data_IF_533862133545
#
_entry.id   IF_533862133545
#
_cell.length_a   1.000
_cell.length_b   1.000
_cell.length_c   1.000
_cell.angle_alpha   90.00
_cell.angle_beta   90.00
_cell.angle_gamma   90.00
#
_symmetry.space_group_name_H-M   'P 1'
#
loop_
_entity.id
_entity.type
_entity.pdbx_description
1 polymer ?
#
# COMPACT_ATOMS: atom_id res chain seq x y z
N UNK A 1 -12.55 -46.09 5.03
CA UNK A 1 -11.71 -45.26 3.94
C UNK A 1 -10.62 -44.68 4.14
N UNK A 2 -9.70 -44.66 3.76
CA UNK A 2 -8.25 -43.74 3.87
C UNK A 2 -8.66 -43.26 2.37
N UNK A 3 -8.94 -41.69 2.77
CA UNK A 3 -9.48 -40.88 2.36
C UNK A 3 -8.03 -39.65 2.10
N UNK A 4 -7.41 -39.58 1.33
CA UNK A 4 -5.68 -38.72 1.12
C UNK A 4 -6.56 -37.13 1.76
N UNK A 5 -5.68 -37.18 2.82
CA UNK A 5 -5.63 -35.52 3.37
C UNK A 5 -4.92 -33.86 2.27
N UNK A 6 -5.41 -33.67 2.10
CA UNK A 6 -4.90 -32.06 1.31
C UNK A 6 -4.78 -30.88 2.04
N UNK A 7 -3.85 -30.69 2.28
CA UNK A 7 -3.46 -28.88 2.32
C UNK A 7 -4.20 -27.94 1.79
N UNK A 8 -5.05 -27.64 2.65
CA UNK A 8 -5.70 -26.41 1.94
C UNK A 8 -5.45 -24.83 2.66
N UNK A 9 -4.18 -25.32 3.33
CA UNK A 9 -3.69 -23.65 4.36
C UNK A 9 -3.82 -22.50 3.16
N UNK A 10 -3.55 -22.41 2.15
CA UNK A 10 -3.99 -21.21 1.13
C UNK A 10 -5.23 -21.10 0.99
N UNK A 11 -6.46 -21.98 1.22
CA UNK A 11 -7.64 -21.55 1.39
C UNK A 11 -7.94 -21.69 -0.22
N UNK A 12 -7.65 -22.17 -1.16
CA UNK A 12 -7.71 -21.93 -2.67
C UNK A 12 -8.57 -23.03 -2.83
N UNK A 13 -8.62 -24.20 -2.58
CA UNK A 13 -9.97 -25.04 -2.70
C UNK A 13 -11.17 -24.90 -2.03
N UNK A 14 -10.89 -24.66 -0.29
CA UNK A 14 -12.09 -23.86 -0.25
C UNK A 14 -13.12 -22.98 -1.00
N UNK A 15 -11.84 -21.82 -1.17
CA UNK A 15 -12.52 -20.25 -2.14
C UNK A 15 -13.36 -21.09 -3.39
N UNK A 16 -12.32 -21.88 -4.23
CA UNK A 16 -13.46 -22.91 -5.58
C UNK A 16 -14.52 -23.39 -5.06
N UNK A 17 -14.87 -24.11 -4.12
CA UNK A 17 -15.76 -24.79 -3.58
C UNK A 17 -16.71 -23.79 -2.81
N UNK A 18 -16.46 -22.73 -2.73
CA UNK A 18 -17.18 -21.35 -2.25
C UNK A 18 -17.73 -21.82 -0.58
N UNK A 19 -16.49 -22.25 0.29
CA UNK A 19 -16.87 -22.70 1.66
C UNK A 19 -17.11 -21.93 2.15
N UNK A 20 -18.13 -21.28 2.96
CA UNK A 20 -18.82 -20.80 3.87
C UNK A 20 -18.98 -20.95 5.54
N UNK A 21 -19.49 -22.04 5.55
CA UNK A 21 -19.52 -22.62 6.92
C UNK A 21 -18.09 -24.21 7.00
N UNK A 22 -17.67 -24.61 8.32
CA UNK A 22 -17.03 -25.77 8.33
C UNK A 22 -17.75 -26.56 9.65
N UNK A 23 -18.02 -27.96 9.90
CA UNK A 23 -17.92 -28.97 8.82
C UNK A 23 -18.37 -28.58 7.61
N UNK A 24 -17.98 -29.33 6.45
CA UNK A 24 -18.57 -29.22 5.18
C UNK A 24 -18.02 -30.64 4.52
N UNK A 25 -19.70 -30.96 4.06
CA UNK A 25 -18.96 -32.42 2.96
C UNK A 25 -19.36 -31.75 1.14
N UNK A 26 -18.59 -32.39 0.54
CA UNK A 26 -19.01 -32.11 -0.95
C UNK A 26 -18.83 -32.93 -1.52
N UNK A 27 -19.96 -33.81 -2.51
CA UNK A 27 -19.54 -34.71 -3.55
C UNK A 27 -19.15 -34.27 -5.00
N UNK A 28 -18.01 -34.49 -5.29
CA UNK A 28 -17.97 -33.90 -6.51
C UNK A 28 -17.79 -35.37 -8.28
N UNK A 29 -17.91 -34.51 -9.15
CA UNK A 29 -17.35 -35.86 -10.29
C UNK A 29 -16.67 -35.54 -10.25
N UNK A 30 -16.00 -36.90 -11.07
CA UNK A 30 -14.45 -37.00 -11.95
C UNK A 30 -13.81 -35.75 -12.34
N UNK A 31 -14.77 -34.71 -12.79
CA UNK A 31 -14.13 -33.34 -13.14
C UNK A 31 -13.87 -32.54 -12.39
N UNK A 32 -14.46 -32.93 -11.18
CA UNK A 32 -14.35 -31.79 -9.75
C UNK A 32 -15.48 -31.04 -9.69
N UNK A 33 -16.78 -31.29 -10.30
CA UNK A 33 -17.88 -30.70 -10.44
C UNK A 33 -18.50 -30.85 -9.24
N UNK A 34 -19.39 -30.16 -8.33
CA UNK A 34 -20.06 -30.49 -7.37
C UNK A 34 -21.33 -31.07 -8.02
N UNK A 35 -21.43 -32.19 -7.28
CA UNK A 35 -22.74 -33.08 -7.46
C UNK A 35 -23.99 -32.65 -6.20
N UNK A 36 -23.27 -32.94 -4.71
CA UNK A 36 -24.29 -32.18 -3.87
C UNK A 36 -23.51 -32.40 -2.54
N UNK A 37 -24.00 -31.21 -1.54
CA UNK A 37 -23.48 -30.79 -0.65
C UNK A 37 -24.06 -30.63 0.47
N UNK A 38 -23.35 -31.04 1.61
CA UNK A 38 -23.80 -31.29 3.13
C UNK A 38 -23.06 -30.18 3.77
N UNK A 39 -24.23 -29.05 4.45
CA UNK A 39 -23.39 -27.86 5.81
C UNK A 39 -23.59 -28.08 6.70
N UNK A 40 -22.77 -27.79 7.80
CA UNK A 40 -23.15 -28.14 9.15
C UNK A 40 -22.62 -29.77 9.48
N UNK A 41 -23.12 -30.07 10.92
CA UNK A 41 -22.86 -31.73 10.91
C UNK A 41 -24.32 -31.91 11.90
N UNK A 42 -24.92 -32.49 11.37
CA UNK A 42 -25.86 -32.63 11.96
C UNK A 42 -25.70 -35.26 11.99
N UNK A 43 -25.72 -35.65 12.92
CA UNK A 43 -25.20 -37.21 12.75
C UNK A 43 -26.45 -37.97 11.30
N UNK A 44 -27.63 -37.14 12.09
CA UNK A 44 -28.78 -38.19 11.11
C UNK A 44 -28.64 -37.52 9.33
N UNK A 45 -28.85 -36.06 9.43
CA UNK A 45 -28.22 -36.25 7.78
C UNK A 45 -26.68 -36.41 7.18
N UNK A 46 -25.76 -36.61 8.14
CA UNK A 46 -24.47 -37.13 7.77
C UNK A 46 -24.67 -38.29 6.90
N UNK A 47 -25.26 -39.82 8.36
CA UNK A 47 -25.46 -40.60 8.19
C UNK A 47 -26.33 -41.22 6.64
N UNK A 48 -27.69 -39.98 6.52
CA UNK A 48 -28.35 -40.00 5.09
C UNK A 48 -27.46 -39.56 4.14
N UNK A 49 -26.89 -38.98 3.87
CA UNK A 49 -26.14 -38.50 3.18
C UNK A 49 -24.51 -39.38 2.48
N UNK A 50 -24.02 -39.98 3.49
CA UNK A 50 -23.48 -41.06 2.85
C UNK A 50 -24.07 -42.44 2.45
N UNK A 51 -25.22 -42.91 3.16
CA UNK A 51 -26.32 -43.91 2.67
C UNK A 51 -26.32 -43.81 1.40
N UNK A 52 -26.62 -42.49 1.15
CA UNK A 52 -26.86 -42.19 -0.09
C UNK A 52 -25.85 -42.09 -1.62
N UNK A 53 -24.71 -41.64 -1.08
CA UNK A 53 -23.36 -41.44 -2.48
C UNK A 53 -22.60 -43.05 -1.97
N UNK A 54 -22.19 -43.14 -1.07
CA UNK A 54 -21.25 -43.99 -0.72
C UNK A 54 -21.85 -45.33 0.10
N UNK A 55 -21.31 -46.84 -0.63
CA UNK A 55 -21.85 -47.81 -0.75
C UNK A 55 -20.76 -48.16 0.30
N UNK A 56 -21.15 -49.31 1.71
CA UNK A 56 -20.18 -49.61 2.46
C UNK A 56 -19.35 -48.42 3.73
N UNK A 57 -19.74 -47.72 4.16
CA UNK A 57 -19.16 -46.81 4.95
C UNK A 57 -18.91 -47.41 6.36
N UNK A 58 -17.76 -47.41 6.54
CA UNK A 58 -17.50 -48.21 7.97
C UNK A 58 -17.12 -46.46 8.70
N UNK A 59 -18.14 -45.99 8.83
CA UNK A 59 -18.04 -44.69 10.63
C UNK A 59 -18.76 -45.37 11.87
N UNK A 60 -18.20 -44.81 12.99
CA UNK A 60 -18.79 -45.25 14.19
C UNK A 60 -19.49 -44.15 14.30
N UNK A 61 -20.74 -44.29 14.22
CA UNK A 61 -21.53 -42.97 14.24
C UNK A 61 -21.80 -42.69 15.54
N UNK A 62 -21.88 -44.07 16.12
CA UNK A 62 -22.15 -43.13 17.96
C UNK A 62 -21.13 -42.64 18.71
N UNK A 63 -19.97 -42.67 18.08
CA UNK A 63 -18.81 -42.05 18.80
C UNK A 63 -18.48 -40.09 18.25
N UNK A 64 -19.60 -40.17 17.25
CA UNK A 64 -19.63 -39.07 17.28
C UNK A 64 -20.85 -38.03 18.01
N UNK A 65 -20.82 -36.91 18.15
CA UNK A 65 -21.74 -35.99 19.01
C UNK A 65 -23.16 -35.94 17.56
N UNK A 66 -24.28 -35.97 18.36
CA UNK A 66 -25.36 -35.55 17.43
C UNK A 66 -25.52 -34.39 17.03
N UNK A 67 -25.07 -33.25 17.47
CA UNK A 67 -24.85 -31.69 16.55
C UNK A 67 -23.51 -31.47 16.53
N UNK A 68 -23.17 -30.45 15.96
CA UNK A 68 -22.20 -29.57 16.13
C UNK A 68 -22.35 -28.40 15.00
N UNK A 69 -22.45 -27.34 15.96
CA UNK A 69 -22.31 -25.79 15.21
C UNK A 69 -21.18 -25.61 14.36
N UNK A 70 -21.32 -25.25 12.87
CA UNK A 70 -20.82 -24.74 12.08
C UNK A 70 -20.26 -23.50 12.64
N UNK A 71 -18.66 -23.56 12.26
CA UNK A 71 -17.67 -22.33 12.14
C UNK A 71 -17.93 -21.78 10.82
N UNK A 72 -17.29 -20.27 10.73
CA UNK A 72 -16.91 -19.73 9.66
C UNK A 72 -16.09 -19.93 8.85
N UNK A 73 -16.15 -20.02 7.78
CA UNK A 73 -14.53 -20.64 7.09
C UNK A 73 -13.64 -18.99 7.00
N UNK A 74 -12.08 -18.98 6.69
CA UNK A 74 -11.52 -17.83 6.73
C UNK A 74 -11.87 -17.16 5.43
N UNK A 75 -12.43 -17.70 4.45
CA UNK A 75 -12.57 -17.60 3.16
C UNK A 75 -14.03 -15.93 3.19
N UNK A 76 -14.78 -16.17 4.32
CA UNK A 76 -15.29 -15.37 4.33
C UNK A 76 -15.03 -13.68 4.96
N UNK A 77 -13.93 -13.81 5.23
CA UNK A 77 -13.06 -12.61 5.50
C UNK A 77 -12.95 -12.03 4.34
N UNK A 78 -13.47 -10.45 4.24
CA UNK A 78 -13.26 -9.96 3.10
C UNK A 78 -11.93 -9.64 2.34
N UNK A 79 -10.80 -9.36 3.29
CA UNK A 79 -9.38 -9.17 2.99
C UNK A 79 -9.02 -10.58 2.22
N UNK A 80 -9.13 -11.46 2.89
CA UNK A 80 -9.09 -13.17 2.21
C UNK A 80 -9.78 -13.29 1.00
N UNK A 81 -10.89 -13.44 0.92
CA UNK A 81 -11.86 -13.17 -0.03
C UNK A 81 -11.26 -12.84 -1.82
N UNK A 82 -10.90 -11.28 -1.26
CA UNK A 82 -10.65 -10.41 -2.49
C UNK A 82 -9.01 -10.40 -2.61
N UNK A 83 -8.42 -11.36 -1.75
CA UNK A 83 -6.70 -11.91 -2.05
C UNK A 83 -7.01 -13.13 -3.23
N UNK A 84 -7.77 -14.03 -2.88
CA UNK A 84 -8.25 -15.37 -3.39
C UNK A 84 -8.84 -15.35 -4.42
N UNK A 85 -9.69 -14.01 -4.95
CA UNK A 85 -10.24 -13.73 -6.40
C UNK A 85 -9.22 -13.22 -7.18
N UNK A 86 -8.50 -12.39 -6.83
CA UNK A 86 -7.51 -11.55 -7.66
C UNK A 86 -6.47 -12.81 -7.82
N UNK A 87 -6.60 -13.74 -6.82
CA UNK A 87 -5.20 -15.06 -7.57
C UNK A 87 -5.88 -15.32 -8.78
N UNK A 88 -7.50 -15.98 -8.04
CA UNK A 88 -8.51 -16.62 -9.24
C UNK A 88 -8.44 -16.29 -10.81
N UNK A 89 -8.68 -14.79 -10.83
CA UNK A 89 -8.70 -14.10 -11.95
C UNK A 89 -6.94 -13.77 -12.60
N UNK A 90 -6.02 -14.39 -12.07
CA UNK A 90 -5.32 -13.87 -12.75
C UNK A 90 -4.60 -12.50 -12.13
N UNK A 91 -5.28 -11.34 -11.44
CA UNK A 91 -4.76 -10.53 -11.33
C UNK A 91 -3.57 -10.15 -10.63
N UNK A 92 -2.66 -9.12 -11.20
CA UNK A 92 -1.48 -8.94 -10.23
C UNK A 92 -1.17 -7.73 -8.91
N UNK A 93 -3.15 -7.38 -8.94
CA UNK A 93 -3.57 -7.03 -7.46
C UNK A 93 -4.16 -7.43 -6.50
N UNK A 94 -3.55 -7.52 -5.02
CA UNK A 94 -4.18 -8.31 -3.98
C UNK A 94 -4.56 -7.10 -3.35
N UNK A 95 -4.60 -5.93 -3.42
CA UNK A 95 -5.23 -4.93 -2.18
C UNK A 95 -7.03 -5.01 -2.90
N UNK A 96 -7.54 -4.86 -0.99
CA UNK A 96 -8.90 -5.24 -0.80
C UNK A 96 -9.32 -4.21 -2.17
N UNK A 97 -10.70 -4.69 -2.60
CA UNK A 97 -11.53 -4.16 -3.47
C UNK A 97 -12.68 -3.18 -2.74
N UNK A 98 -12.73 -2.39 -2.78
CA UNK A 98 -14.10 -1.96 -1.98
C UNK A 98 -15.29 -0.72 -3.28
N UNK A 99 -16.09 -1.87 -3.41
CA UNK A 99 -17.15 -1.42 -4.13
C UNK A 99 -18.09 0.04 -3.76
N UNK A 100 -18.35 0.50 -4.32
CA UNK A 100 -19.01 2.06 -3.79
C UNK A 100 -20.21 1.83 -5.01
N UNK A 101 -21.16 2.26 -4.48
CA UNK A 101 -22.55 2.47 -5.00
C UNK A 101 -22.33 3.48 -5.61
N UNK A 102 -23.02 3.31 -6.79
CA UNK A 102 -23.28 4.52 -7.82
C UNK A 102 -23.52 5.55 -7.59
N UNK A 103 -24.77 5.30 -6.56
CA UNK A 103 -25.14 6.74 -6.12
C UNK A 103 -24.38 7.44 -5.23
N UNK A 104 -23.49 6.75 -4.59
CA UNK A 104 -22.64 7.50 -3.57
C UNK A 104 -21.87 8.61 -4.05
N UNK A 105 -21.31 9.36 -3.55
CA UNK A 105 -20.17 10.50 -4.00
C UNK A 105 -18.76 10.00 -3.38
N UNK A 106 -17.61 9.10 -4.54
CA UNK A 106 -16.49 8.69 -4.46
C UNK A 106 -15.98 9.81 -3.55
N UNK A 107 -16.00 11.27 -3.73
CA UNK A 107 -14.55 11.91 -2.65
C UNK A 107 -15.08 11.86 -1.56
N UNK A 108 -16.13 12.16 -1.31
CA UNK A 108 -16.97 12.17 0.12
C UNK A 108 -16.44 10.44 0.82
N UNK A 109 -16.74 9.77 0.11
CA UNK A 109 -16.23 8.49 0.59
C UNK A 109 -15.01 8.03 0.90
N UNK A 110 -14.11 8.34 0.01
CA UNK A 110 -12.24 8.88 0.25
C UNK A 110 -12.17 9.66 1.56
N UNK A 111 -12.92 10.91 2.01
CA UNK A 111 -12.69 11.66 3.37
C UNK A 111 -12.89 10.62 4.19
N UNK A 112 -14.64 9.90 4.40
CA UNK A 112 -15.08 9.30 5.19
C UNK A 112 -14.28 7.78 5.36
N UNK A 113 -13.47 7.35 4.64
CA UNK A 113 -12.45 6.13 4.95
C UNK A 113 -11.23 6.42 5.58
N UNK A 114 -11.14 8.16 5.42
CA UNK A 114 -9.84 8.28 5.93
C UNK A 114 -8.42 8.31 5.23
N UNK A 115 -8.41 7.77 3.77
CA UNK A 115 -7.74 7.81 2.92
C UNK A 115 -7.12 8.99 2.40
N UNK A 116 -7.64 9.95 2.61
CA UNK A 116 -6.98 11.00 2.28
C UNK A 116 -6.39 11.83 3.43
N UNK A 117 -5.50 13.55 3.18
CA UNK A 117 -4.78 13.72 4.09
C UNK A 117 -5.17 15.57 4.02
N UNK A 118 -6.61 14.64 3.66
CA UNK A 118 -7.74 16.33 4.00
C UNK A 118 -7.47 17.12 2.33
N UNK A 119 -6.95 16.84 1.43
CA UNK A 119 -7.37 16.94 0.11
C UNK A 119 -8.01 16.04 -0.47
N UNK A 120 -8.74 16.65 -1.67
CA UNK A 120 -9.04 15.64 -2.71
C UNK A 120 -7.99 14.67 -3.38
N UNK A 121 -8.52 13.54 -3.21
CA UNK A 121 -7.55 12.28 -4.26
C UNK A 121 -8.25 12.04 -5.03
N UNK A 122 -7.10 11.02 -6.12
CA UNK A 122 -7.52 10.54 -7.00
C UNK A 122 -8.14 8.97 -6.63
N UNK A 123 -9.39 8.57 -6.86
CA UNK A 123 -10.01 7.25 -6.56
C UNK A 123 -8.87 6.23 -7.45
N UNK A 124 -7.62 5.15 -6.44
CA UNK A 124 -6.95 4.46 -6.92
C UNK A 124 -8.23 3.03 -7.89
N UNK A 125 -8.35 3.06 -8.71
CA UNK A 125 -9.46 2.09 -9.73
C UNK A 125 -8.64 1.02 -9.91
N UNK A 126 -8.21 -0.04 -10.21
CA UNK A 126 -7.92 -0.69 -10.64
C UNK A 126 -7.20 -0.71 -11.77
N UNK A 127 -7.53 0.31 -12.73
CA UNK A 127 -7.11 0.15 -14.24
C UNK A 127 -5.95 1.20 -14.02
N UNK A 128 -6.18 2.52 -12.95
CA UNK A 128 -5.14 3.37 -12.61
C UNK A 128 -3.88 2.96 -11.64
N UNK A 129 -4.57 2.00 -10.91
CA UNK A 129 -3.45 1.19 -10.66
C UNK A 129 -2.32 0.16 -10.92
N UNK A 130 -3.04 -0.48 -12.22
CA UNK A 130 -1.85 -0.86 -13.04
C UNK A 130 -1.39 -0.14 -13.82
N UNK A 131 -2.06 0.67 -14.51
CA UNK A 131 -1.44 1.56 -15.02
C UNK A 131 -0.11 2.59 -14.31
N UNK A 132 -0.39 2.71 -13.00
CA UNK A 132 0.95 3.50 -12.68
C UNK A 132 1.98 2.31 -12.55
N UNK A 133 1.24 0.91 -11.91
CA UNK A 133 2.93 0.27 -12.23
C UNK A 133 3.21 -0.04 -13.31
N UNK A 134 2.71 0.25 -14.04
CA UNK A 134 3.53 0.11 -16.22
C UNK A 134 5.14 1.10 -15.47
N UNK A 135 5.36 2.28 -14.29
CA UNK A 135 6.37 3.02 -14.09
C UNK A 135 7.12 2.36 -13.50
N UNK A 136 7.10 1.09 -13.40
CA UNK A 136 8.35 0.10 -12.50
C UNK A 136 8.46 -1.34 -12.84
N UNK A 137 9.33 -1.64 -13.21
CA UNK A 137 9.67 -3.35 -13.54
C UNK A 137 9.89 -4.42 -12.52
N UNK A 138 9.57 -3.90 -10.97
CA UNK A 138 9.28 -4.53 -9.56
C UNK A 138 7.84 -5.04 -9.50
N UNK A 139 8.15 -6.46 -9.06
CA UNK A 139 6.79 -6.98 -9.00
C UNK A 139 6.14 -6.30 -8.23
N UNK A 140 4.37 -6.29 -8.54
CA UNK A 140 3.73 -5.36 -7.41
C UNK A 140 3.48 -5.80 -6.03
N UNK A 141 3.83 -7.25 -5.63
CA UNK A 141 4.06 -7.82 -4.36
C UNK A 141 5.57 -7.67 -3.61
N UNK A 142 6.45 -7.14 -4.65
CA UNK A 142 7.67 -7.23 -3.83
C UNK A 142 7.44 -5.78 -2.64
N UNK A 143 8.13 -6.68 -1.53
CA UNK A 143 8.28 -5.53 -0.56
C UNK A 143 9.05 -4.01 -0.25
N UNK A 144 8.78 -3.52 -0.45
CA UNK A 144 9.75 -2.85 -0.72
C UNK A 144 10.26 -2.05 0.60
N UNK A 145 10.12 -1.82 1.83
CA UNK A 145 10.43 -1.53 3.12
C UNK A 145 8.72 -2.27 3.87
N UNK A 146 9.60 -1.84 5.47
CA UNK A 146 8.76 -2.14 6.71
C UNK A 146 8.54 -0.81 6.87
N UNK A 147 7.25 -0.44 6.82
CA UNK A 147 6.77 1.41 7.28
C UNK A 147 6.65 1.26 8.49
N UNK A 148 7.27 1.91 9.21
CA UNK A 148 6.81 2.95 10.88
C UNK A 148 5.60 4.15 9.83
N UNK A 149 4.71 4.13 11.68
CA UNK A 149 5.08 3.69 13.00
C UNK A 149 4.28 1.88 13.28
N UNK A 150 3.38 1.84 12.18
CA UNK A 150 2.84 0.53 12.52
C UNK A 150 3.17 -1.00 11.73
N UNK A 151 4.73 -0.56 11.53
CA UNK A 151 5.60 -1.60 10.84
C UNK A 151 5.16 -2.44 9.87
N UNK A 152 3.77 -1.85 8.91
CA UNK A 152 3.26 -2.45 8.14
C UNK A 152 4.25 -2.46 6.38
N UNK A 153 4.07 -3.78 6.06
CA UNK A 153 4.51 -4.28 4.53
C UNK A 153 4.10 -2.81 3.35
N UNK A 154 5.26 -2.06 3.26
CA UNK A 154 4.96 -1.52 2.12
C UNK A 154 5.01 -2.00 0.68
N UNK A 155 4.37 -3.12 0.04
CA UNK A 155 4.45 -3.60 -1.02
C UNK A 155 4.34 -2.14 -2.55
N UNK A 156 5.32 -2.65 -3.69
CA UNK A 156 5.01 -1.66 -4.56
C UNK A 156 3.30 -1.69 -5.20
N UNK A 157 2.72 -2.40 -4.95
CA UNK A 157 1.23 -1.81 -5.21
C UNK A 157 0.29 -1.32 -4.21
N UNK A 158 1.13 -1.46 -2.99
CA UNK A 158 0.49 -0.24 -1.95
C UNK A 158 0.90 1.02 -1.56
N UNK A 159 2.00 1.24 -2.66
CA UNK A 159 2.77 2.23 -2.80
C UNK A 159 2.63 2.91 -3.74
N UNK A 160 2.02 1.85 -5.31
CA UNK A 160 1.17 2.57 -6.70
C UNK A 160 0.03 3.40 -6.42
N UNK A 161 -1.05 2.51 -5.32
CA UNK A 161 -2.24 3.10 -4.49
C UNK A 161 -2.05 4.58 -3.68
N UNK A 162 -1.29 4.78 -3.39
CA UNK A 162 -0.67 5.69 -2.78
C UNK A 162 -0.41 7.00 -3.77
N UNK A 163 0.14 6.74 -4.48
CA UNK A 163 1.26 7.31 -5.72
C UNK A 163 -0.43 7.99 -6.91
N UNK A 164 -1.25 6.87 -7.33
CA UNK A 164 -2.64 7.22 -7.59
C UNK A 164 -3.27 8.10 -6.85
N UNK A 165 -3.78 8.15 -5.76
CA UNK A 165 -4.57 9.05 -4.66
C UNK A 165 -3.71 10.50 -5.15
N UNK A 166 -2.24 10.43 -4.94
CA UNK A 166 -1.29 11.71 -4.77
C UNK A 166 -1.72 12.23 -6.11
N UNK A 167 -2.43 11.47 -7.26
CA UNK A 167 -2.11 11.86 -8.58
C UNK A 167 -0.63 12.05 -9.71
N UNK A 168 -0.02 11.09 -8.82
CA UNK A 168 1.57 10.80 -9.69
C UNK A 168 0.88 10.59 -11.26
N UNK A 169 1.74 11.28 -11.93
CA UNK A 169 2.17 9.80 -13.41
C UNK A 169 2.66 8.52 -12.89
N UNK A 170 2.60 7.58 -14.02
CA UNK A 170 3.57 6.17 -13.81
C UNK A 170 5.25 6.79 -13.62
N UNK A 171 5.69 7.59 -14.89
CA UNK A 171 7.10 7.95 -14.96
C UNK A 171 7.42 8.31 -13.18
N UNK A 172 6.09 8.79 -12.21
CA UNK A 172 7.37 9.06 -11.20
C UNK A 172 7.70 8.20 -10.19
N UNK A 173 7.04 6.46 -10.66
CA UNK A 173 7.43 5.73 -9.64
C UNK A 173 8.55 5.00 -8.58
N UNK A 174 9.84 5.09 -9.89
CA UNK A 174 11.07 4.98 -9.12
C UNK A 174 11.48 6.04 -8.56
N UNK A 175 10.79 7.23 -8.32
CA UNK A 175 11.37 8.01 -7.42
C UNK A 175 10.78 8.08 -6.16
N UNK A 176 9.23 7.72 -5.95
CA UNK A 176 8.58 7.28 -5.33
C UNK A 176 9.09 6.53 -4.29
N UNK A 177 9.51 4.94 -5.38
CA UNK A 177 9.77 3.54 -4.83
C UNK A 177 11.11 4.50 -3.82
N UNK A 178 12.35 4.83 -4.44
CA UNK A 178 13.49 4.91 -3.69
C UNK A 178 13.54 5.74 -2.70
N UNK A 179 11.95 7.00 -2.57
CA UNK A 179 11.88 8.05 -1.58
C UNK A 179 11.38 6.62 -0.06
N UNK A 180 10.43 6.24 -0.48
CA UNK A 180 10.47 5.22 0.66
C UNK A 180 11.23 4.46 1.42
N UNK A 181 12.08 3.81 0.04
CA UNK A 181 13.41 3.12 1.02
C UNK A 181 14.38 4.00 1.57
N UNK A 182 14.45 5.09 1.54
CA UNK A 182 15.57 5.83 2.45
C UNK A 182 14.70 6.33 3.20
N UNK A 183 13.05 6.94 3.43
CA UNK A 183 12.96 6.97 4.64
C UNK A 183 12.54 5.96 5.74
N UNK A 184 13.04 4.85 5.15
CA UNK A 184 12.42 3.66 5.97
C UNK A 184 13.45 2.91 6.99
N UNK A 185 14.56 3.59 6.03
CA UNK A 185 16.54 3.67 7.23
C UNK A 185 16.60 3.83 8.47
N UNK A 186 17.34 3.11 9.19
CA UNK A 186 17.37 3.44 10.47
C UNK A 186 17.85 4.81 10.53
N UNK A 187 18.97 5.87 9.66
CA UNK A 187 19.64 6.80 10.02
C UNK A 187 18.46 8.01 9.15
N UNK A 188 17.73 7.76 8.93
CA UNK A 188 16.33 8.74 8.59
C UNK A 188 15.58 8.56 10.40
N UNK A 189 15.25 7.71 10.65
CA UNK A 189 14.64 7.34 11.72
C UNK A 189 12.87 7.90 11.70
N UNK A 190 12.37 7.12 10.49
CA UNK A 190 11.03 7.01 9.86
C UNK A 190 10.09 7.60 11.29
N UNK A 191 10.02 6.25 12.53
CA UNK A 191 9.41 6.65 13.69
C UNK A 191 9.12 7.52 13.90
N UNK A 192 10.12 8.15 14.77
CA UNK A 192 11.11 9.22 14.94
C UNK A 192 10.52 10.14 14.75
N UNK A 193 10.34 10.45 13.42
CA UNK A 193 9.92 11.68 12.61
C UNK A 193 8.94 11.84 12.49
N UNK A 194 7.63 10.87 12.37
CA UNK A 194 6.25 10.72 12.38
C UNK A 194 5.86 11.08 14.01
N UNK A 195 6.26 10.42 14.76
CA UNK A 195 5.46 10.24 16.30
C UNK A 195 5.89 11.35 17.20
N UNK A 196 6.80 12.62 16.64
CA UNK A 196 6.98 13.27 17.57
C UNK A 196 6.56 14.54 17.37
N UNK A 197 6.07 15.38 18.43
CA UNK A 197 5.24 16.50 18.75
C UNK A 197 5.96 17.91 18.32
N UNK A 198 6.80 17.58 17.78
CA UNK A 198 7.43 18.85 16.91
C UNK A 198 6.98 18.51 14.79
N UNK A 199 7.06 19.78 13.96
CA UNK A 199 6.13 19.67 13.03
C UNK A 199 7.13 18.70 11.70
N UNK A 200 7.96 17.99 12.60
CA UNK A 200 8.88 17.29 11.36
C UNK A 200 8.36 16.38 10.38
N UNK A 201 9.10 16.51 9.23
CA UNK A 201 8.73 15.62 8.16
C UNK A 201 10.22 15.39 6.93
N UNK A 202 9.58 14.26 6.20
CA UNK A 202 10.55 14.62 4.90
C UNK A 202 10.68 15.47 4.07
N UNK A 203 11.90 16.00 3.76
CA UNK A 203 12.12 16.72 2.61
C UNK A 203 12.97 15.94 1.86
N UNK A 204 12.44 16.07 0.34
CA UNK A 204 13.49 14.97 -0.62
C UNK A 204 13.72 16.38 -1.70
N UNK A 205 15.26 15.74 -1.71
CA UNK A 205 15.93 16.93 -2.76
C UNK A 205 15.99 15.85 -4.03
N UNK A 206 15.68 16.16 -4.97
CA UNK A 206 16.15 15.36 -6.08
C UNK A 206 17.58 15.84 -7.31
N UNK A 207 18.31 15.00 -7.55
CA UNK A 207 19.07 15.10 -8.22
C UNK A 207 19.63 14.62 -9.26
N UNK A 208 20.58 14.34 -10.15
CA UNK A 208 20.78 14.25 -11.65
C UNK A 208 19.65 14.48 -12.87
N UNK A 209 19.93 13.99 -13.99
CA UNK A 209 19.05 14.03 -14.86
C UNK A 209 17.64 13.39 -15.05
N UNK A 210 17.46 13.01 -13.84
CA UNK A 210 16.05 12.48 -13.66
C UNK A 210 15.32 13.52 -13.54
N UNK A 211 15.65 15.10 -12.58
CA UNK A 211 15.34 16.05 -12.65
C UNK A 211 14.34 16.92 -14.17
N UNK A 212 15.01 16.75 -14.88
CA UNK A 212 14.25 17.33 -15.91
C UNK A 212 13.33 16.19 -16.92
N UNK A 213 13.60 14.99 -16.93
CA UNK A 213 13.34 13.85 -17.73
C UNK A 213 11.49 13.64 -17.05
N UNK A 214 11.50 14.08 -15.80
CA UNK A 214 10.20 13.87 -14.81
C UNK A 214 9.37 15.58 -15.07
N UNK A 215 10.34 16.70 -15.45
CA UNK A 215 10.23 18.03 -15.13
C UNK A 215 9.53 18.76 -14.20
N UNK A 216 10.84 18.21 -12.93
CA UNK A 216 10.94 19.27 -11.39
C UNK A 216 11.38 20.40 -12.10
N UNK A 217 10.36 21.34 -11.33
CA UNK A 217 10.56 22.92 -11.42
C UNK A 217 11.81 23.16 -10.36
N UNK A 218 12.53 23.22 -10.40
CA UNK A 218 13.55 23.70 -9.69
C UNK A 218 14.36 25.02 -9.42
N UNK A 219 13.12 26.28 -10.37
CA UNK A 219 13.96 27.97 -10.63
C UNK A 219 12.27 28.12 -9.80
N UNK A 220 12.36 29.68 -10.44
CA UNK A 220 11.27 29.92 -9.43
C UNK A 220 9.72 29.30 -9.10
N UNK A 221 9.89 29.66 -8.06
CA UNK A 221 8.70 29.13 -7.09
C UNK A 221 9.08 27.52 -6.85
N UNK A 222 9.41 26.89 -7.11
CA UNK A 222 10.27 25.14 -6.92
C UNK A 222 9.72 25.31 -5.46
N UNK A 223 9.40 25.49 -4.56
CA UNK A 223 8.91 25.03 -2.79
C UNK A 223 7.51 25.90 -3.05
N UNK A 224 6.86 25.82 -4.61
CA UNK A 224 5.29 26.82 -4.38
C UNK A 224 4.45 25.82 -5.16
N UNK A 225 3.42 26.09 -5.28
CA UNK A 225 2.48 25.33 -6.56
C UNK A 225 2.41 25.38 -7.79
N UNK A 226 2.07 24.50 -8.71
CA UNK A 226 1.94 24.22 -10.00
C UNK A 226 2.63 23.53 -10.80
N UNK A 227 3.61 22.69 -10.11
CA UNK A 227 4.55 21.58 -10.74
C UNK A 227 3.91 20.20 -9.99
N UNK A 228 3.52 19.39 -10.81
CA UNK A 228 2.86 18.25 -10.23
C UNK A 228 4.00 16.89 -10.05
N UNK A 229 5.60 17.42 -10.87
CA UNK A 229 6.31 16.77 -9.84
C UNK A 229 6.59 16.81 -8.46
N UNK A 230 6.99 18.06 -8.16
CA UNK A 230 7.26 18.34 -7.11
C UNK A 230 6.10 18.15 -5.78
N UNK A 231 4.74 18.49 -6.40
CA UNK A 231 3.57 18.38 -5.89
C UNK A 231 3.38 17.19 -5.35
N UNK A 232 2.79 16.28 -6.44
CA UNK A 232 2.68 14.96 -6.70
C UNK A 232 3.40 13.59 -5.75
N UNK A 233 4.88 13.82 -5.96
CA UNK A 233 5.89 13.12 -5.64
C UNK A 233 5.59 12.94 -4.05
N UNK A 234 6.11 14.76 -3.23
CA UNK A 234 6.16 14.41 -2.16
C UNK A 234 5.19 13.70 -1.21
N UNK A 235 3.52 13.75 -2.40
CA UNK A 235 2.30 13.84 -1.38
C UNK A 235 1.96 12.53 -1.71
N UNK A 236 2.47 11.80 -2.55
CA UNK A 236 2.37 10.25 -2.57
C UNK A 236 3.17 9.47 -1.53
N UNK A 237 4.79 10.06 -1.12
CA UNK A 237 5.57 9.29 0.33
C UNK A 237 4.26 10.06 1.08
N UNK A 238 3.76 11.09 1.62
CA UNK A 238 3.05 11.20 3.06
C UNK A 238 1.93 10.72 3.09
N UNK A 239 1.29 10.25 2.15
CA UNK A 239 -0.16 9.06 1.89
C UNK A 239 0.39 7.66 2.16
N UNK A 240 1.58 7.41 1.80
CA UNK A 240 2.19 6.02 1.60
C UNK A 240 2.19 6.10 3.61
N UNK A 241 2.82 7.13 3.81
CA UNK A 241 3.36 6.82 5.80
C UNK A 241 1.99 7.10 6.28
N UNK A 242 0.91 8.06 5.36
CA UNK A 242 -0.34 7.94 6.63
C UNK A 242 -1.19 6.84 6.84
N UNK A 243 -1.30 6.06 4.86
CA UNK A 243 -2.38 4.91 4.95
C UNK A 243 -1.49 3.61 5.13
N UNK A 244 -0.45 3.01 4.71
CA UNK A 244 0.53 1.99 5.28
C UNK A 244 1.14 2.10 6.77
N UNK A 245 2.26 3.23 6.67
CA UNK A 245 2.46 2.94 8.10
C UNK A 245 1.31 3.91 9.18
N UNK A 246 0.59 4.29 9.03
CA UNK A 246 -0.11 4.79 9.96
C UNK A 246 -0.48 5.61 10.64
N UNK A 247 0.59 6.72 9.81
CA UNK A 247 1.25 7.83 10.65
C UNK A 247 0.16 9.63 10.88
N UNK A 248 -1.17 9.02 11.39
CA UNK A 248 -2.64 9.81 11.16
C UNK A 248 -2.59 10.89 12.60
N UNK A 249 -2.94 12.31 12.48
CA UNK A 249 -3.56 12.99 13.25
C UNK A 249 -4.07 12.70 14.59
N UNK A 250 -3.64 12.79 15.34
CA UNK A 250 -4.25 12.53 16.95
C UNK A 250 -4.21 10.73 17.29
N UNK A 251 -3.82 10.20 16.03
CA UNK A 251 -3.00 8.83 16.22
C UNK A 251 -1.37 8.98 16.87
N UNK A 252 -0.62 8.40 16.23
CA UNK A 252 0.75 8.17 16.28
C UNK A 252 1.45 9.15 15.81
N UNK A 253 1.18 9.87 14.74
CA UNK A 253 1.56 11.59 14.66
C UNK A 253 1.15 12.78 15.89
N UNK A 254 1.62 13.22 16.44
CA UNK A 254 1.16 14.16 17.61
C UNK A 254 2.45 15.37 17.36
N UNK A 255 2.50 16.27 16.09
CA UNK A 255 2.73 17.27 15.78
C UNK A 255 1.92 18.45 16.64
N UNK A 256 2.29 19.21 17.38
CA UNK A 256 1.43 20.21 17.92
C UNK A 256 1.02 20.71 17.07
N UNK A 257 1.49 21.76 16.25
CA UNK A 257 1.09 22.96 15.11
C UNK A 257 0.90 21.76 14.14
N UNK A 258 1.67 21.01 13.44
CA UNK A 258 2.21 20.82 12.32
C UNK A 258 3.04 21.43 11.29
N UNK A 259 2.91 21.98 9.89
CA UNK A 259 3.30 22.51 9.16
C UNK A 259 2.80 22.14 7.42
N UNK A 260 3.03 22.78 7.50
CA UNK A 260 2.53 22.74 5.36
C UNK A 260 3.54 21.65 4.98
N UNK A 261 4.88 21.67 5.10
CA UNK A 261 5.75 20.48 4.84
C UNK A 261 4.91 18.74 4.92
N UNK A 262 4.07 18.65 5.96
CA UNK A 262 3.88 17.47 6.04
C UNK A 262 2.70 17.20 5.39
N UNK A 263 2.15 18.14 4.10
CA UNK A 263 1.17 17.68 2.82
C UNK A 263 2.19 17.29 1.93
N UNK A 264 3.32 17.61 1.33
CA UNK A 264 4.28 17.53 0.60
C UNK A 264 5.70 18.72 0.54
N UNK A 265 6.89 18.26 0.16
CA UNK A 265 7.86 18.84 0.66
C UNK A 265 9.22 17.84 -0.41
N UNK A 266 8.54 18.36 -1.40
CA UNK A 266 9.77 17.84 -2.67
C UNK A 266 10.28 18.75 -4.00
N UNK A 267 11.31 19.04 -4.13
CA UNK A 267 11.91 19.14 -5.09
C UNK A 267 13.02 19.05 -5.59
N UNK A 268 13.97 19.95 -6.90
CA UNK A 268 14.63 19.46 -7.35
C UNK A 268 15.72 20.76 -7.28
N UNK A 269 17.21 20.13 -7.39
CA UNK A 269 18.50 21.04 -6.72
C UNK A 269 18.27 21.62 -8.72
N UNK A 270 18.99 22.99 -8.68
CA UNK A 270 19.06 23.66 -9.55
C UNK A 270 20.71 23.47 -9.78
N UNK A 271 20.96 22.16 -10.10
CA UNK A 271 22.74 22.06 -10.57
C UNK A 271 23.44 22.53 -11.59
N UNK A 272 22.87 22.77 -12.17
CA UNK A 272 23.28 24.15 -12.84
C UNK A 272 23.68 26.01 -13.10
N UNK A 273 23.04 26.21 -11.87
CA UNK A 273 23.31 28.01 -11.06
C UNK A 273 23.99 27.21 -9.64
N UNK A 274 24.00 26.42 -9.35
CA UNK A 274 24.69 25.67 -8.21
C UNK A 274 26.14 26.30 -8.03
N UNK A 275 27.00 27.16 -7.29
CA UNK A 275 28.45 27.26 -7.45
C UNK A 275 29.23 26.14 -6.97
N UNK A 276 28.62 25.45 -6.20
CA UNK A 276 29.19 23.93 -5.35
C UNK A 276 29.14 22.99 -5.99
N UNK A 277 29.94 21.42 -6.38
CA UNK A 277 29.44 20.64 -6.78
C UNK A 277 27.74 20.37 -6.24
N UNK A 278 26.64 19.42 -7.14
CA UNK A 278 25.41 19.10 -6.82
C UNK A 278 25.87 18.13 -5.43
N UNK A 279 24.21 18.28 -4.54
CA UNK A 279 24.17 17.51 -3.45
C UNK A 279 24.97 16.02 -3.36
N UNK A 280 23.83 15.42 -4.66
CA UNK A 280 24.51 14.56 -4.41
C UNK A 280 26.14 13.66 -5.06
N UNK A 281 26.88 14.44 -5.85
CA UNK A 281 28.42 14.40 -5.61
C UNK A 281 28.61 14.87 -4.59
N UNK A 282 28.83 15.66 -3.91
CA UNK A 282 29.47 15.81 -2.52
C UNK A 282 28.89 14.39 -1.42
N UNK A 283 28.11 13.93 -1.78
CA UNK A 283 27.45 12.37 -1.15
C UNK A 283 28.30 11.43 -2.18
N UNK A 284 29.39 11.32 -2.75
CA UNK A 284 30.03 10.45 -3.15
C UNK A 284 29.20 9.72 -4.78
N UNK A 285 27.91 10.04 -5.28
CA UNK A 285 27.51 9.68 -6.66
C UNK A 285 28.32 10.42 -7.42
N UNK A 286 28.44 9.56 -8.94
CA UNK A 286 28.31 10.21 -9.95
C UNK A 286 27.53 11.58 -10.64
N UNK A 287 27.73 12.46 -11.16
CA UNK A 287 27.28 13.28 -11.68
C UNK A 287 25.85 13.31 -12.53
N UNK A 288 26.21 12.16 -13.09
CA UNK A 288 24.66 11.15 -13.98
C UNK A 288 23.97 10.49 -13.09
N UNK A 289 24.14 9.93 -11.93
CA UNK A 289 22.99 9.36 -11.25
C UNK A 289 22.14 10.35 -11.02
N UNK A 290 20.84 9.58 -10.88
CA UNK A 290 19.96 10.18 -10.40
C UNK A 290 19.48 9.43 -9.32
N UNK A 291 19.45 10.68 -8.29
CA UNK A 291 19.40 10.26 -6.69
C UNK A 291 18.34 11.23 -5.71
N UNK A 292 17.80 10.63 -4.92
CA UNK A 292 17.20 10.93 -4.03
C UNK A 292 17.99 11.42 -2.53
N UNK A 293 17.87 12.54 -2.34
CA UNK A 293 18.21 12.68 -0.78
C UNK A 293 17.27 13.18 0.18
N UNK A 294 17.05 12.30 1.59
CA UNK A 294 15.50 12.47 2.17
C UNK A 294 16.44 13.32 3.76
N UNK A 295 15.46 14.37 4.07
CA UNK A 295 15.76 14.95 5.23
C UNK A 295 15.49 15.29 6.33
N UNK A 296 15.08 14.99 7.64
CA UNK A 296 13.65 15.29 8.46
C UNK A 296 13.76 16.85 8.59
N UNK A 297 13.26 17.13 8.28
CA UNK A 297 13.39 18.92 8.93
C UNK A 297 11.93 19.19 9.69
N UNK A 298 11.90 19.73 10.94
CA UNK A 298 10.66 20.71 11.57
C UNK A 298 10.41 21.52 11.38
N UNK A 299 10.64 22.29 10.16
CA UNK A 299 10.20 23.64 10.14
C UNK A 299 10.85 24.02 8.31
N UNK A 300 9.79 24.85 7.96
CA UNK A 300 9.65 25.11 6.18
C UNK A 300 11.40 26.37 6.12
N UNK A 301 11.75 26.17 5.11
CA UNK A 301 12.49 26.79 4.71
C UNK A 301 12.47 28.55 5.31
N UNK A 302 13.16 29.28 5.83
CA UNK A 302 13.51 30.31 6.01
C UNK A 302 13.61 31.49 4.98
N UNK A 303 13.24 32.51 4.66
CA UNK A 303 14.05 33.57 3.42
C UNK A 303 14.75 34.23 4.74
N UNK A 304 15.69 34.20 4.41
CA UNK A 304 16.94 35.16 5.11
C UNK A 304 17.20 35.99 3.79
N UNK A 305 17.22 37.68 4.23
CA UNK A 305 17.92 38.58 3.34
C UNK A 305 18.42 39.27 4.06
N UNK A 306 19.82 39.29 3.65
CA UNK A 306 20.82 39.96 3.59
C UNK A 306 21.00 41.26 2.88
N UNK A 307 21.23 42.37 3.33
CA UNK A 307 21.31 43.64 2.11
C UNK A 307 22.26 44.66 2.61
N UNK A 308 23.11 43.40 4.04
CA UNK A 308 24.53 44.71 4.65
C UNK A 308 25.97 43.97 4.06
N UNK A 309 25.97 42.65 4.15
CA UNK A 309 27.02 41.84 3.78
C UNK A 309 27.08 41.95 2.30
N UNK A 310 28.38 42.17 1.75
CA UNK A 310 29.10 42.25 0.11
C UNK A 310 29.84 40.85 -0.34
N UNK A 311 29.91 40.18 0.80
CA UNK A 311 30.94 38.90 0.06
C UNK A 311 30.26 37.74 1.13
N UNK A 312 30.38 36.40 0.85
CA UNK A 312 29.60 35.86 1.14
C UNK A 312 30.29 35.32 2.44
N UNK A 313 31.25 35.36 3.11
CA UNK A 313 32.19 35.19 4.27
C UNK A 313 31.62 36.58 5.63
N UNK A 314 31.06 37.29 4.47
CA UNK A 314 30.12 38.44 5.74
C UNK A 314 28.73 37.68 6.40
#
# INVERSE_FOLDING_TARGET
LSLPILDDSSLKVSFAYNIETVPLVILADNEGREMDRLIGFDRNEWIHFFGKHIADVDINWDALPEWRPGCGSLTQDPIIADKLRAESENSPLRARKIEIAPADDVHEFMFDQGFTDGLPVVPPTPERVLRMLEGTRRDPQDTVAIMPPNMAEATVEKIAVNAVLAGCKPEYMPVVIATIEAICTDEFNCHGVFATTMGASPVMIINGPIREQLGFNMKLGALGQGTRANAAIGRAVRLAVRNIGGARPSGTERSTLGSPMKFTMCFAEWEERNPWDPLHVERGFDRNDSVVSVFAMSSGPALIVDQTSRTGPQ
#
